data_IF_945001588584
#
_entry.id   IF_945001588584
#
_cell.length_a   1.000
_cell.length_b   1.000
_cell.length_c   1.000
_cell.angle_alpha   90.00
_cell.angle_beta   90.00
_cell.angle_gamma   90.00
#
_symmetry.space_group_name_H-M   'P 1'
#
loop_
_entity.id
_entity.type
_entity.pdbx_description
1 polymer ?
#
# COMPACT_ATOMS: atom_id res chain seq x y z
N UNK A 1 22.64 22.91 19.79
CA UNK A 1 22.38 21.63 19.44
C UNK A 1 20.99 21.49 18.59
N UNK A 2 20.20 22.32 18.84
CA UNK A 2 18.76 22.22 18.00
C UNK A 2 18.78 22.40 16.16
N UNK A 3 19.98 23.14 16.27
CA UNK A 3 20.36 23.92 14.74
C UNK A 3 20.79 22.30 13.64
N UNK A 4 21.92 21.15 14.85
CA UNK A 4 21.91 20.39 14.25
C UNK A 4 21.33 19.21 14.58
N UNK A 5 20.60 19.18 15.06
CA UNK A 5 19.12 17.87 14.93
C UNK A 5 18.28 18.33 13.99
N UNK A 6 17.91 19.58 12.95
CA UNK A 6 17.18 20.12 11.85
C UNK A 6 17.84 19.41 11.37
N UNK A 7 19.50 19.71 10.57
CA UNK A 7 20.30 19.80 9.44
C UNK A 7 19.97 18.09 9.35
N UNK A 8 20.22 17.41 10.71
CA UNK A 8 20.42 16.04 11.23
C UNK A 8 18.78 15.30 10.50
N UNK A 9 18.04 15.61 10.76
CA UNK A 9 16.63 15.52 10.48
C UNK A 9 15.97 15.73 8.76
N UNK A 10 16.78 16.69 8.11
CA UNK A 10 16.90 17.08 6.88
C UNK A 10 17.31 15.99 6.24
N UNK A 11 18.59 15.65 6.72
CA UNK A 11 19.51 14.74 5.73
C UNK A 11 18.84 13.07 5.93
N UNK A 12 18.30 12.82 6.92
CA UNK A 12 17.79 11.54 7.10
C UNK A 12 16.14 11.97 6.03
N UNK A 13 15.66 12.86 6.33
CA UNK A 13 14.65 12.61 5.41
C UNK A 13 14.71 12.65 3.85
N UNK A 14 15.55 12.99 3.28
CA UNK A 14 16.41 13.06 2.18
C UNK A 14 17.31 11.74 1.89
N UNK A 15 18.13 10.86 2.84
CA UNK A 15 18.17 9.63 2.73
C UNK A 15 17.47 8.34 2.29
N UNK A 16 16.06 8.64 3.43
CA UNK A 16 14.63 7.93 3.43
C UNK A 16 14.39 8.07 1.57
N UNK A 17 13.91 6.84 1.35
CA UNK A 17 13.29 7.03 0.02
C UNK A 17 14.14 7.16 -0.92
N UNK A 18 15.76 7.69 -0.88
CA UNK A 18 16.49 7.40 -1.99
C UNK A 18 17.10 6.19 -2.98
N UNK A 19 17.58 6.50 -3.84
CA UNK A 19 18.63 5.44 -4.45
C UNK A 19 19.64 4.79 -3.44
N UNK A 20 20.08 6.19 -2.63
CA UNK A 20 21.49 5.22 -1.72
C UNK A 20 20.60 4.43 -0.52
N UNK A 21 19.56 4.59 -0.23
CA UNK A 21 18.78 4.23 0.77
C UNK A 21 18.47 2.42 0.32
N UNK A 22 17.96 2.43 -0.70
CA UNK A 22 17.40 1.37 -1.73
C UNK A 22 18.86 0.42 -2.06
N UNK A 23 19.87 1.13 -2.59
CA UNK A 23 20.76 0.53 -2.56
C UNK A 23 21.46 -0.11 -0.92
N UNK A 24 21.26 0.43 -0.27
CA UNK A 24 22.51 -0.12 1.22
C UNK A 24 21.13 -0.94 2.21
N UNK A 25 19.88 -0.60 1.76
CA UNK A 25 19.29 -2.36 2.21
C UNK A 25 19.25 -3.29 1.18
N UNK A 26 19.38 -3.35 -0.36
CA UNK A 26 19.70 -4.18 -0.59
C UNK A 26 21.27 -5.48 0.25
N UNK A 27 21.93 -4.75 0.35
CA UNK A 27 23.32 -4.64 1.03
C UNK A 27 22.58 -5.45 2.52
N UNK A 28 22.11 -4.54 3.46
CA UNK A 28 21.49 -5.25 4.37
C UNK A 28 20.91 -6.73 4.51
N UNK A 29 19.66 -6.60 3.70
CA UNK A 29 18.72 -7.51 3.13
C UNK A 29 19.93 -8.96 2.92
N UNK A 30 21.13 -8.67 1.71
CA UNK A 30 22.28 -9.88 1.58
C UNK A 30 22.88 -10.30 2.76
N UNK A 31 23.01 -9.18 4.02
CA UNK A 31 23.53 -9.36 5.20
C UNK A 31 23.07 -9.91 6.21
N UNK A 32 21.30 -10.21 6.11
CA UNK A 32 20.54 -10.97 6.97
C UNK A 32 20.67 -12.52 7.66
N UNK A 33 21.14 -12.39 9.34
CA UNK A 33 21.69 -13.65 9.85
C UNK A 33 20.43 -13.93 10.59
N UNK A 34 20.55 -15.45 10.71
CA UNK A 34 19.77 -15.65 11.71
C UNK A 34 19.28 -14.62 13.09
N UNK A 35 18.31 -14.33 13.12
CA UNK A 35 17.68 -13.80 14.31
C UNK A 35 17.21 -12.12 14.41
N UNK A 36 18.23 -11.44 12.81
CA UNK A 36 18.25 -10.96 12.50
C UNK A 36 16.64 -10.63 11.63
N UNK A 37 15.85 -9.36 11.37
CA UNK A 37 15.01 -8.97 10.34
C UNK A 37 14.93 -8.02 10.12
N UNK A 38 15.23 -7.24 8.83
CA UNK A 38 14.50 -6.10 8.70
C UNK A 38 13.10 -6.02 7.99
N UNK A 39 12.18 -5.34 8.09
CA UNK A 39 11.10 -4.96 8.03
C UNK A 39 11.05 -3.36 7.75
N UNK A 40 10.27 -3.27 6.73
CA UNK A 40 10.33 -1.67 5.99
C UNK A 40 8.87 -1.24 6.26
N UNK A 41 7.47 -2.07 6.25
CA UNK A 41 6.13 -1.48 6.70
C UNK A 41 6.46 -0.73 7.97
N UNK A 42 5.09 -1.04 8.45
CA UNK A 42 4.88 0.16 10.14
C UNK A 42 5.02 -0.92 10.81
N UNK A 43 4.10 -1.85 10.66
CA UNK A 43 3.85 -2.91 11.59
C UNK A 43 4.46 -4.26 11.32
N UNK A 44 4.93 -4.77 10.47
CA UNK A 44 5.59 -5.98 9.88
C UNK A 44 5.11 -6.60 8.85
N UNK A 45 3.92 -5.77 7.98
CA UNK A 45 3.10 -6.62 7.10
C UNK A 45 4.14 -7.41 6.11
N UNK A 46 4.79 -6.29 5.74
CA UNK A 46 6.36 -7.12 4.81
C UNK A 46 6.42 -8.76 5.23
N UNK A 47 6.71 -8.71 6.48
CA UNK A 47 7.17 -9.97 6.91
C UNK A 47 5.99 -11.55 6.94
N UNK A 48 4.82 -10.98 7.12
CA UNK A 48 3.79 -11.35 6.81
C UNK A 48 3.44 -11.93 5.30
N UNK A 49 3.84 -10.93 4.29
CA UNK A 49 3.48 -10.87 3.46
C UNK A 49 4.86 -11.87 2.09
N UNK A 50 5.62 -11.42 2.87
CA UNK A 50 7.02 -12.28 2.79
C UNK A 50 6.76 -14.11 2.99
N UNK A 51 6.23 -14.05 4.00
CA UNK A 51 6.02 -15.78 4.42
C UNK A 51 4.57 -16.72 3.75
N UNK A 52 3.80 -15.78 2.83
CA UNK A 52 2.89 -16.31 2.32
C UNK A 52 3.71 -16.82 1.13
N UNK A 53 4.28 -15.81 0.41
CA UNK A 53 5.33 -16.03 -0.65
C UNK A 53 6.58 -16.33 -0.71
N UNK A 54 6.80 -17.10 0.90
CA UNK A 54 8.00 -18.15 0.87
C UNK A 54 9.02 -18.75 -0.49
N UNK A 55 10.23 -18.54 -0.88
CA UNK A 55 10.83 -19.64 -1.67
C UNK A 55 10.46 -19.23 -3.28
N UNK A 56 9.28 -17.54 -3.43
CA UNK A 56 8.91 -17.35 -4.50
C UNK A 56 10.04 -16.20 -5.12
N UNK A 57 10.40 -16.57 -6.13
CA UNK A 57 11.70 -15.04 -6.43
C UNK A 57 10.75 -14.57 -7.53
N UNK A 58 9.66 -14.23 -8.04
CA UNK A 58 8.98 -13.57 -8.99
C UNK A 58 7.38 -13.58 -8.84
N UNK A 59 6.79 -12.29 -8.81
CA UNK A 59 5.48 -12.09 -8.50
C UNK A 59 5.00 -10.86 -9.02
N UNK A 60 3.90 -10.31 -8.97
CA UNK A 60 3.27 -9.16 -9.28
C UNK A 60 1.94 -8.54 -8.01
N UNK A 61 2.86 -7.61 -7.52
CA UNK A 61 1.53 -6.90 -6.83
C UNK A 61 1.24 -5.54 -7.01
N UNK A 62 -0.17 -5.07 -6.99
CA UNK A 62 -1.21 -3.81 -6.59
C UNK A 62 -1.20 -3.59 -5.51
N UNK A 63 -0.28 -2.28 -5.69
CA UNK A 63 -0.63 -1.39 -4.20
C UNK A 63 -0.87 -0.06 -4.60
N UNK A 64 -1.84 -0.16 -3.32
CA UNK A 64 -3.27 1.41 -3.56
C UNK A 64 -2.94 1.90 -2.54
N UNK A 65 -2.85 3.39 -2.66
CA UNK A 65 -2.34 3.89 -1.43
C UNK A 65 -0.63 3.66 -0.63
N UNK A 66 0.45 3.63 -2.03
CA UNK A 66 1.27 3.12 -2.22
C UNK A 66 2.11 3.68 -0.93
N UNK A 67 2.03 5.16 -0.61
CA UNK A 67 2.60 6.09 0.15
C UNK A 67 4.13 6.15 -0.36
N UNK A 68 4.97 5.78 0.36
CA UNK A 68 6.86 6.17 0.60
C UNK A 68 7.13 4.68 -0.70
N UNK A 69 8.43 4.81 -1.71
CA UNK A 69 8.77 3.79 -2.00
C UNK A 69 9.40 2.56 -1.67
N UNK A 70 10.09 3.33 0.13
CA UNK A 70 11.08 1.83 1.15
C UNK A 70 10.24 2.47 2.06
N UNK A 71 10.19 3.29 2.79
CA UNK A 71 9.79 3.07 4.51
C UNK A 71 8.49 3.16 4.74
N UNK A 72 7.72 2.56 5.23
CA UNK A 72 6.26 2.17 5.23
C UNK A 72 5.31 1.54 4.31
N UNK A 73 6.47 0.68 3.35
CA UNK A 73 5.90 0.23 2.24
C UNK A 73 5.54 -1.41 2.76
N UNK A 74 4.19 -1.65 2.12
CA UNK A 74 4.02 -3.38 2.48
C UNK A 74 5.24 -4.32 1.46
N UNK A 75 5.11 -3.33 -0.28
CA UNK A 75 5.44 -4.29 -0.81
C UNK A 75 7.50 -4.17 -1.47
N UNK A 76 7.93 -3.34 -0.52
CA UNK A 76 9.58 -3.06 -0.97
C UNK A 76 9.95 -4.28 -0.75
N UNK A 77 9.80 -5.11 0.34
CA UNK A 77 10.87 -6.18 0.50
C UNK A 77 10.31 -7.09 -0.64
N UNK A 78 9.11 -7.66 -1.06
CA UNK A 78 8.89 -8.23 -2.31
C UNK A 78 9.63 -7.47 -3.36
N UNK A 79 10.00 -6.14 -3.90
CA UNK A 79 10.20 -5.81 -4.78
C UNK A 79 12.16 -5.95 -4.69
N UNK A 80 12.65 -5.79 -3.50
CA UNK A 80 14.05 -6.36 -2.96
C UNK A 80 14.22 -7.94 -3.55
N UNK A 81 13.34 -8.28 -3.49
CA UNK A 81 13.30 -10.05 -4.08
C UNK A 81 12.97 -10.48 -5.29
N UNK A 82 12.39 -9.48 -6.02
CA UNK A 82 12.54 -9.24 -7.58
C UNK A 82 11.10 -9.06 -8.36
N UNK A 83 10.40 -8.96 -7.60
CA UNK A 83 8.70 -8.86 -7.85
C UNK A 83 8.79 -7.40 -8.40
N UNK A 84 7.72 -7.63 -9.18
CA UNK A 84 7.43 -6.26 -9.58
C UNK A 84 5.94 -5.45 -9.58
N UNK A 85 5.60 -5.03 -9.69
CA UNK A 85 3.94 -4.25 -9.75
C UNK A 85 3.61 -2.90 -10.32
N UNK A 86 2.35 -2.80 -9.61
CA UNK A 86 1.82 -1.17 -9.95
C UNK A 86 1.64 -0.65 -8.78
N UNK A 87 2.39 0.99 -8.75
CA UNK A 87 1.84 1.17 -7.06
C UNK A 87 1.05 2.43 -7.54
N UNK A 88 0.05 3.00 -6.73
CA UNK A 88 -0.66 4.05 -6.68
C UNK A 88 -0.96 4.61 -5.57
N UNK A 89 -1.04 6.32 -5.79
CA UNK A 89 -1.31 6.58 -4.82
C UNK A 89 -1.53 7.81 -5.41
N UNK A 90 -2.42 9.48 -4.61
CA UNK A 90 -2.64 10.30 -4.95
C UNK A 90 -2.23 11.66 -5.41
N UNK A 91 -0.54 10.98 -4.69
CA UNK A 91 0.55 12.15 -4.69
C UNK A 91 1.51 11.93 -5.23
N UNK A 92 1.63 13.09 -6.04
CA UNK A 92 2.41 13.24 -7.31
C UNK A 92 3.74 13.58 -6.91
N UNK A 93 4.33 14.00 -5.43
CA UNK A 93 5.50 14.05 -5.14
C UNK A 93 6.16 12.63 -4.54
N UNK A 94 4.73 11.27 -3.98
CA UNK A 94 5.12 9.62 -3.42
C UNK A 94 5.57 9.56 -4.68
N UNK A 95 4.81 9.67 -5.93
CA UNK A 95 5.10 9.10 -6.90
C UNK A 95 6.70 8.86 -7.90
N UNK A 96 6.65 10.55 -7.50
CA UNK A 96 8.46 10.74 -8.06
C UNK A 96 9.49 10.03 -7.17
N UNK A 97 8.97 10.02 -6.29
CA UNK A 97 9.74 8.75 -5.43
C UNK A 97 9.93 7.63 -6.26
N UNK A 98 8.89 6.78 -6.28
CA UNK A 98 8.63 5.47 -6.96
C UNK A 98 9.68 5.84 -8.53
N UNK A 99 9.60 6.39 -9.21
CA UNK A 99 10.08 6.67 -10.44
C UNK A 99 12.07 6.44 -10.19
N UNK A 100 12.23 7.18 -8.88
CA UNK A 100 13.64 7.37 -8.75
C UNK A 100 13.91 6.17 -8.40
N UNK A 101 13.43 5.27 -7.81
CA UNK A 101 13.75 3.82 -6.44
C UNK A 101 13.12 2.79 -6.85
N UNK A 102 11.67 2.41 -7.74
CA UNK A 102 11.17 1.57 -8.09
C UNK A 102 11.48 1.62 -9.26
N UNK A 103 12.10 1.38 -10.28
CA UNK A 103 12.35 1.40 -11.99
C UNK A 103 11.44 0.35 -12.48
N UNK A 104 11.15 -0.98 -11.95
CA UNK A 104 10.17 -2.12 -12.61
C UNK A 104 8.97 -1.87 -12.47
N UNK A 105 8.71 -1.02 -11.39
CA UNK A 105 7.07 -0.83 -10.92
C UNK A 105 6.78 0.22 -12.29
N UNK A 106 5.22 -0.38 -12.60
CA UNK A 106 4.52 1.20 -12.87
C UNK A 106 3.99 1.78 -11.67
N UNK A 107 4.08 3.21 -11.69
CA UNK A 107 3.35 3.91 -10.81
C UNK A 107 3.17 4.84 -11.18
N UNK A 108 1.71 5.38 -10.41
CA UNK A 108 0.19 6.03 -11.14
C UNK A 108 0.12 7.23 -9.88
N UNK A 109 -0.05 8.15 -10.16
CA UNK A 109 -0.58 9.86 -9.60
C UNK A 109 -1.86 9.78 -9.80
N UNK A 110 -2.74 8.57 -9.50
CA UNK A 110 -4.54 8.29 -9.09
C UNK A 110 -4.72 8.22 -7.84
N UNK A 111 -5.92 8.46 -8.12
CA UNK A 111 -7.29 8.37 -6.93
C UNK A 111 -8.12 6.97 -7.59
N UNK A 112 -8.09 5.69 -6.52
CA UNK A 112 -9.00 4.57 -6.46
C UNK A 112 -10.12 4.69 -5.84
N UNK A 113 -11.51 4.86 -6.21
CA UNK A 113 -12.29 4.38 -5.79
C UNK A 113 -13.63 3.71 -6.66
N UNK A 114 -15.14 3.48 -5.88
CA UNK A 114 -15.93 2.61 -6.73
C UNK A 114 -16.71 3.93 -7.56
N UNK A 115 -16.45 5.49 -6.98
CA UNK A 115 -17.44 6.55 -7.25
C UNK A 115 -15.95 7.09 -8.80
N UNK A 116 -17.20 7.77 -9.19
CA UNK A 116 -17.16 8.41 -10.93
C UNK A 116 -16.70 9.92 -10.79
N UNK A 117 -17.60 10.72 -9.01
CA UNK A 117 -17.67 11.85 -9.05
C UNK A 117 -16.17 12.66 -8.58
N UNK A 118 -16.20 13.47 -8.94
CA UNK A 118 -14.71 14.39 -8.71
C UNK A 118 -14.85 14.37 -6.76
N UNK A 119 -13.72 14.26 -6.45
CA UNK A 119 -13.56 14.21 -5.07
C UNK A 119 -12.20 15.19 -4.59
N UNK A 120 -12.25 15.57 -3.42
CA UNK A 120 -11.39 16.58 -2.72
C UNK A 120 -10.59 15.50 -2.29
N UNK A 121 -9.09 15.05 -2.66
CA UNK A 121 -7.83 14.38 -2.19
C UNK A 121 -7.12 15.36 -1.23
N UNK A 122 -6.98 15.38 0.36
CA UNK A 122 -6.32 15.97 1.22
C UNK A 122 -5.12 15.50 1.48
N UNK A 123 -3.89 16.44 0.96
CA UNK A 123 -2.43 15.96 0.87
C UNK A 123 -1.96 16.75 2.38
N UNK A 124 -1.75 15.88 3.35
CA UNK A 124 -1.18 16.48 4.91
C UNK A 124 0.36 16.73 4.47
N UNK A 125 1.14 17.74 5.30
CA UNK A 125 2.73 17.56 5.51
C UNK A 125 3.15 16.41 5.81
N UNK A 126 2.73 15.78 6.76
CA UNK A 126 3.11 14.63 6.92
C UNK A 126 2.33 13.36 5.82
N UNK A 127 3.24 13.11 4.70
CA UNK A 127 2.95 12.93 3.69
C UNK A 127 2.23 11.13 4.01
N UNK A 128 2.33 10.61 5.07
CA UNK A 128 2.10 9.15 5.28
C UNK A 128 0.35 9.28 5.89
N UNK A 129 0.09 10.72 5.91
CA UNK A 129 -1.66 10.57 6.03
C UNK A 129 -2.13 11.37 4.79
N UNK A 130 -2.75 10.98 3.92
CA UNK A 130 -3.52 11.54 2.70
C UNK A 130 -4.84 10.97 2.56
N UNK A 131 -6.10 11.86 1.72
CA UNK A 131 -6.95 11.05 2.41
C UNK A 131 -8.23 12.17 1.16
N UNK A 132 -9.15 11.15 0.58
CA UNK A 132 -10.34 11.71 0.20
C UNK A 132 -11.86 11.69 1.44
N UNK A 133 -11.30 10.93 2.59
CA UNK A 133 -12.60 10.76 3.45
C UNK A 133 -12.50 12.24 4.19
N UNK A 134 -13.97 12.63 4.31
CA UNK A 134 -14.14 13.26 5.17
C UNK A 134 -14.13 13.38 6.73
N UNK A 135 -14.48 12.23 6.90
CA UNK A 135 -14.05 11.84 8.40
C UNK A 135 -12.87 11.96 8.97
N UNK A 136 -11.70 11.26 7.71
CA UNK A 136 -10.03 11.04 8.06
C UNK A 136 -9.46 12.51 8.29
N UNK A 137 -10.72 13.57 6.98
CA UNK A 137 -9.80 14.77 6.90
C UNK A 137 -9.58 15.67 8.22
N UNK A 138 -11.39 15.55 8.98
CA UNK A 138 -11.55 16.83 9.88
C UNK A 138 -10.54 15.75 11.16
N UNK A 139 -10.00 14.78 11.18
CA UNK A 139 -8.71 14.41 12.19
C UNK A 139 -8.07 14.72 11.79
N UNK A 140 -7.17 14.91 10.51
CA UNK A 140 -6.02 15.39 9.98
C UNK A 140 -6.20 16.52 10.37
N UNK A 141 -7.12 17.63 10.07
CA UNK A 141 -6.99 19.08 10.39
C UNK A 141 -6.72 19.31 12.25
N UNK A 142 -7.19 18.15 12.85
CA UNK A 142 -7.00 18.33 14.41
C UNK A 142 -5.28 17.80 15.09
N UNK A 143 -4.91 16.99 14.28
CA UNK A 143 -3.92 16.32 14.22
C UNK A 143 -2.60 16.48 13.50
N UNK A 144 -2.72 16.58 11.76
CA UNK A 144 -1.52 17.54 11.45
C UNK A 144 -1.64 18.44 11.02
N UNK A 145 -0.78 18.86 10.36
CA UNK A 145 -0.74 20.33 8.95
C UNK A 145 -0.99 19.85 8.10
N UNK A 146 -2.09 20.44 7.44
CA UNK A 146 -2.94 20.36 6.34
C UNK A 146 -1.80 20.90 5.11
N UNK A 147 -1.52 20.40 4.46
CA UNK A 147 -0.65 20.86 3.28
C UNK A 147 -1.56 21.80 1.87
N UNK A 148 -1.98 20.71 1.43
CA UNK A 148 -3.04 20.84 -0.03
C UNK A 148 -4.25 20.23 -0.21
N UNK A 149 -5.38 21.02 -0.47
CA UNK A 149 -6.21 19.88 -1.63
C UNK A 149 -6.14 19.84 -2.82
N UNK A 150 -6.31 18.76 -3.31
CA UNK A 150 -6.13 18.84 -4.80
C UNK A 150 -7.59 18.16 -5.40
N UNK A 151 -8.18 18.30 -6.36
CA UNK A 151 -9.53 18.26 -7.11
C UNK A 151 -9.00 16.71 -8.11
N UNK A 152 -9.59 15.93 -8.03
CA UNK A 152 -9.54 14.53 -8.99
C UNK A 152 -10.48 13.44 -9.33
N UNK A 153 -10.95 12.91 -10.12
CA UNK A 153 -11.58 12.67 -11.12
C UNK A 153 -10.87 10.85 -10.42
N UNK A 154 -11.58 9.74 -9.45
CA UNK A 154 -11.17 9.01 -9.39
C UNK A 154 -11.13 7.76 -10.46
N UNK A 155 -10.49 6.58 -10.21
CA UNK A 155 -10.57 5.46 -11.57
C UNK A 155 -11.17 4.28 -10.22
N UNK A 156 -11.91 3.11 -10.98
CA UNK A 156 -12.19 2.16 -10.49
C UNK A 156 -10.61 1.50 -10.58
N UNK A 157 -10.89 0.01 -9.51
CA UNK A 157 -9.18 -0.46 -9.42
C UNK A 157 -9.10 -1.31 -10.87
N UNK A 158 -11.02 -1.77 -11.00
CA UNK A 158 -10.76 -2.22 -12.79
C UNK A 158 -10.70 -1.45 -13.97
N UNK A 159 -10.51 -0.24 -13.78
CA UNK A 159 -9.98 0.85 -14.70
C UNK A 159 -8.59 0.35 -14.53
N UNK A 160 -7.80 0.95 -13.80
CA UNK A 160 -6.28 0.96 -13.38
C UNK A 160 -6.15 -0.37 -13.94
N UNK A 161 -6.57 -1.56 -13.65
CA UNK A 161 -6.17 -2.88 -13.83
C UNK A 161 -5.78 -3.51 -15.60
N UNK A 162 -7.41 -2.80 -16.35
CA UNK A 162 -7.75 -2.91 -17.64
C UNK A 162 -6.51 -1.78 -18.75
N UNK A 163 -6.33 -0.75 -17.75
CA UNK A 163 -5.07 0.11 -18.41
C UNK A 163 -3.80 -0.41 -18.82
N UNK A 164 -3.31 -1.14 -17.41
CA UNK A 164 -1.49 -1.08 -16.84
C UNK A 164 -1.61 -2.05 -16.28
N UNK A 165 -2.66 -3.19 -16.19
CA UNK A 165 -1.99 -4.58 -15.90
C UNK A 165 -1.30 -5.45 -17.69
N UNK A 166 -0.29 -5.83 -17.52
CA UNK A 166 0.27 -6.35 -18.71
C UNK A 166 -0.32 -7.49 -18.92
N UNK A 167 -0.26 -7.54 -19.93
CA UNK A 167 -1.01 -8.94 -20.59
C UNK A 167 -0.97 -10.70 -19.77
N UNK A 168 -1.91 -10.94 -19.91
CA UNK A 168 -2.20 -12.47 -19.24
C UNK A 168 -1.19 -12.08 -17.83
N UNK A 169 -0.90 -11.28 -17.01
CA UNK A 169 -0.55 -11.24 -15.64
C UNK A 169 -1.36 -11.64 -14.60
N UNK A 170 -1.19 -12.87 -13.77
CA UNK A 170 -2.03 -12.62 -12.64
C UNK A 170 -1.32 -11.49 -11.43
N UNK A 171 -2.05 -11.37 -10.80
CA UNK A 171 -1.76 -10.47 -9.55
C UNK A 171 -1.61 -11.41 -8.46
N UNK A 172 -0.38 -11.61 -8.03
CA UNK A 172 -0.24 -12.27 -6.29
C UNK A 172 -0.68 -11.63 -5.39
N UNK A 173 -0.40 -10.82 -4.78
CA UNK A 173 -0.94 -9.60 -4.03
C UNK A 173 -1.26 -8.07 -4.48
N UNK A 174 -2.68 -7.94 -4.02
CA UNK A 174 -3.34 -6.61 -3.69
C UNK A 174 -2.83 -6.21 -2.62
N UNK A 175 -2.34 -4.67 -2.63
CA UNK A 175 -2.69 -4.33 -1.28
C UNK A 175 -3.52 -2.89 -1.10
N UNK A 176 -4.27 -2.61 0.21
CA UNK A 176 -5.33 -1.59 0.01
C UNK A 176 -4.83 -1.23 1.53
N UNK A 177 -4.55 0.41 0.68
CA UNK A 177 -4.12 0.99 2.82
C UNK A 177 -4.60 2.71 1.90
N UNK A 178 -6.17 3.47 2.03
CA UNK A 178 -5.89 4.56 1.59
C UNK A 178 -6.68 5.28 2.84
N UNK A 179 -6.51 5.12 3.95
CA UNK A 179 -6.60 6.04 5.26
C UNK A 179 -8.60 6.14 5.48
N UNK A 180 -9.50 5.63 5.15
CA UNK A 180 -10.46 4.61 5.52
C UNK A 180 -11.12 5.04 4.64
N UNK A 181 -11.16 4.92 3.62
CA UNK A 181 -11.54 4.88 2.03
C UNK A 181 -11.51 3.24 1.54
N UNK A 182 -10.85 2.17 2.25
CA UNK A 182 -10.44 0.78 1.77
C UNK A 182 -11.45 0.34 1.34
N UNK A 183 -12.52 -0.24 1.89
CA UNK A 183 -13.73 -0.98 1.47
C UNK A 183 -14.10 -0.72 -0.17
N UNK A 184 -14.14 1.00 -0.63
CA UNK A 184 -14.59 1.67 -2.02
C UNK A 184 -13.79 1.15 -2.77
N UNK A 185 -12.60 1.06 -2.39
CA UNK A 185 -11.38 0.64 -3.37
C UNK A 185 -11.54 -0.58 -3.77
N UNK A 186 -11.74 -1.55 -2.64
CA UNK A 186 -12.33 -3.05 -2.61
C UNK A 186 -13.30 -3.61 -3.90
N UNK A 187 -13.97 -2.96 -3.40
CA UNK A 187 -15.32 -2.85 -3.95
C UNK A 187 -15.16 -2.47 -5.92
N UNK A 188 -14.37 -1.42 -5.67
CA UNK A 188 -14.03 -1.14 -7.21
C UNK A 188 -13.70 -2.06 -8.40
N UNK A 189 -13.26 -3.53 -7.75
CA UNK A 189 -12.37 -4.10 -8.34
C UNK A 189 -13.46 -5.34 -9.19
N UNK A 190 -13.20 -5.70 -10.28
CA UNK A 190 -13.90 -6.76 -10.64
C UNK A 190 -13.36 -8.15 -10.60
N UNK A 191 -13.39 -9.10 -9.28
CA UNK A 191 -13.04 -10.28 -9.31
C UNK A 191 -12.92 -11.37 -9.99
N UNK A 192 -14.51 -10.99 -11.21
CA UNK A 192 -14.04 -12.08 -12.13
C UNK A 192 -12.98 -12.26 -13.06
N UNK A 193 -12.84 -11.46 -13.11
CA UNK A 193 -11.32 -10.68 -14.02
C UNK A 193 -10.27 -10.54 -13.32
N UNK A 194 -10.06 -10.18 -12.36
CA UNK A 194 -9.10 -9.50 -11.36
C UNK A 194 -8.73 -9.95 -9.91
N UNK A 195 -8.25 -11.24 -9.83
CA UNK A 195 -8.44 -12.13 -8.60
C UNK A 195 -7.14 -12.51 -8.27
N UNK A 196 -6.59 -11.55 -6.96
CA UNK A 196 -5.48 -11.89 -6.36
C UNK A 196 -5.70 -12.70 -5.58
N UNK A 197 -4.18 -13.53 -5.49
CA UNK A 197 -4.19 -14.64 -4.67
C UNK A 197 -3.83 -14.10 -3.25
N UNK A 198 -3.22 -13.15 -2.52
CA UNK A 198 -3.43 -12.95 -1.68
C UNK A 198 -4.36 -11.29 -1.42
N UNK A 199 -4.69 -10.79 -0.23
CA UNK A 199 -5.25 -9.36 -0.23
C UNK A 199 -4.48 -8.54 1.05
N UNK A 200 -3.83 -7.87 1.28
CA UNK A 200 -3.47 -7.07 2.61
C UNK A 200 -4.28 -6.02 2.33
N UNK A 201 -5.10 -5.76 3.43
CA UNK A 201 -6.52 -4.27 3.50
C UNK A 201 -6.16 -3.63 4.98
N UNK A 202 -6.16 -2.70 4.59
CA UNK A 202 -6.46 -1.60 6.09
C UNK A 202 -7.70 -1.52 6.18
N UNK A 203 -8.26 -1.92 8.08
CA UNK A 203 -9.23 -1.74 8.78
C UNK A 203 -9.57 -1.52 9.84
N UNK A 204 -9.66 -0.49 10.53
CA UNK A 204 -9.43 0.29 11.85
C UNK A 204 -10.83 0.15 12.31
N UNK A 205 -11.66 -0.86 11.94
CA UNK A 205 -13.07 -0.92 12.42
C UNK A 205 -13.08 -2.21 12.68
N UNK A 206 -12.15 -3.39 12.04
CA UNK A 206 -12.33 -4.56 12.51
C UNK A 206 -12.28 -5.12 13.79
N UNK A 207 -12.89 -6.15 14.37
CA UNK A 207 -13.19 -6.91 15.59
C UNK A 207 -13.44 -8.49 15.43
N UNK A 208 -12.91 -9.27 15.93
CA UNK A 208 -12.76 -10.33 16.16
C UNK A 208 -14.37 -10.76 17.11
N UNK A 209 -14.73 -9.62 17.51
CA UNK A 209 -16.01 -10.17 18.17
C UNK A 209 -17.16 -10.43 17.08
N UNK A 210 -16.67 -9.69 15.91
CA UNK A 210 -18.05 -9.17 14.54
C UNK A 210 -17.74 -9.38 13.47
N UNK A 211 -16.72 -10.58 13.04
CA UNK A 211 -16.65 -10.78 12.14
C UNK A 211 -17.21 -11.19 10.46
N UNK A 212 -18.40 -11.79 10.62
CA UNK A 212 -19.37 -11.31 9.95
C UNK A 212 -19.83 -10.58 9.76
N UNK A 213 -19.96 -9.34 10.79
CA UNK A 213 -20.44 -8.22 10.37
C UNK A 213 -19.88 -7.11 10.19
N UNK A 214 -18.56 -7.63 9.55
CA UNK A 214 -17.47 -6.73 8.66
C UNK A 214 -17.76 -6.90 7.74
N UNK A 215 -17.90 -5.53 6.86
CA UNK A 215 -18.19 -4.83 5.39
C UNK A 215 -16.73 -5.72 4.50
N UNK A 216 -15.92 -5.65 4.72
CA UNK A 216 -14.39 -6.23 4.43
C UNK A 216 -14.47 -7.69 3.86
N UNK A 217 -14.83 -8.37 5.37
CA UNK A 217 -15.11 -9.63 5.34
C UNK A 217 -15.95 -10.34 4.93
N UNK A 218 -17.30 -9.85 5.07
CA UNK A 218 -18.39 -10.35 4.69
C UNK A 218 -17.84 -10.35 2.87
N UNK A 219 -17.96 -9.42 2.35
CA UNK A 219 -17.46 -9.18 1.00
C UNK A 219 -16.44 -10.23 0.76
N UNK A 220 -15.29 -10.34 0.91
CA UNK A 220 -14.46 -11.28 0.65
C UNK A 220 -14.58 -12.75 0.94
N UNK A 221 -15.61 -13.11 1.68
CA UNK A 221 -16.06 -14.48 2.31
C UNK A 221 -16.94 -15.00 0.63
N UNK A 222 -17.92 -13.94 0.83
CA UNK A 222 -18.61 -14.03 -0.70
C UNK A 222 -18.39 -14.64 -2.29
N UNK A 223 -16.81 -13.87 -2.04
CA UNK A 223 -15.67 -14.32 -3.08
C UNK A 223 -14.52 -15.25 -3.02
N UNK A 224 -15.00 -16.28 -2.11
CA UNK A 224 -14.28 -17.21 -2.06
C UNK A 224 -12.42 -17.19 -1.27
N UNK A 225 -12.95 -15.89 -0.62
CA UNK A 225 -11.22 -15.57 0.59
C UNK A 225 -11.60 -16.27 1.94
N UNK A 226 -10.71 -16.34 2.49
CA UNK A 226 -10.56 -16.40 3.52
C UNK A 226 -9.62 -16.00 4.54
N UNK A 227 -9.78 -15.06 5.82
CA UNK A 227 -9.43 -14.43 6.82
C UNK A 227 -7.93 -15.06 6.96
N UNK A 228 -6.43 -15.29 6.57
CA UNK A 228 -5.67 -15.86 7.21
C UNK A 228 -4.96 -15.04 8.18
N UNK A 229 -4.92 -14.28 8.93
CA UNK A 229 -3.96 -13.39 9.93
C UNK A 229 -4.28 -11.49 10.06
N UNK A 230 -4.23 -11.24 10.52
CA UNK A 230 -4.45 -10.24 11.20
C UNK A 230 -2.85 -9.40 11.72
N UNK A 231 -2.58 -8.23 11.53
CA UNK A 231 -1.63 -7.19 12.12
C UNK A 231 -1.78 -5.79 12.16
N UNK A 232 -2.57 -5.41 13.30
CA UNK A 232 -3.11 -4.31 13.45
C UNK A 232 -2.56 -3.03 12.53
N UNK A 233 -3.54 -2.45 12.00
CA UNK A 233 -4.82 -2.57 11.19
C UNK A 233 -5.32 -3.39 10.51
N UNK A 234 -4.10 -3.99 9.56
CA UNK A 234 -4.26 -4.61 8.67
C UNK A 234 -5.08 -6.04 8.71
N UNK A 235 -5.91 -6.55 7.64
CA UNK A 235 -6.14 -8.22 7.38
C UNK A 235 -5.50 -8.68 6.31
N UNK A 236 -5.28 -10.06 6.38
CA UNK A 236 -4.68 -10.60 5.15
C UNK A 236 -5.69 -11.77 4.73
N UNK A 237 -5.89 -11.98 3.66
CA UNK A 237 -7.06 -12.69 3.07
C UNK A 237 -5.96 -13.68 2.11
N UNK A 238 -6.70 -14.66 1.93
CA UNK A 238 -5.84 -15.60 0.77
C UNK A 238 -7.25 -16.44 -0.06
N UNK A 239 -6.72 -16.84 -1.32
CA UNK A 239 -8.29 -17.46 -1.96
C UNK A 239 -7.94 -18.58 -1.14
N UNK A 240 -9.49 -19.48 -1.15
CA UNK A 240 -9.58 -21.09 -0.91
C UNK A 240 -9.07 -21.55 -2.02
N UNK A 241 -8.22 -22.61 -1.83
CA UNK A 241 -7.80 -23.43 -2.77
C UNK A 241 -9.05 -24.42 -2.67
N UNK A 242 -9.71 -24.03 -4.37
CA UNK A 242 -10.61 -25.33 -4.91
C UNK A 242 -9.87 -26.54 -4.95
#
# INVERSE_FOLDING_TARGET
MMFFKLIWRRFLKSYQNSRLHCFVSKILRALEFEGFIITYSQFGEDMILENYFRGRREGFYVDIGANRPIQGSNTFKLYLNGWRGINVDGNQQLINGFHKVRKRDISLCEIVSNSSEQVSFFVSEDDRVSTISKEFKEWIKDHRSYAQEVTMIPKSLTQILDQYLPLSQKIDLLTIDVEGHDYEVLISNNFDKYRPEVICIEDHTFSFNNINGNAICSFLFDRNYELQGYAYPNLFFKTKLI
#
